data_IF_273775970391
#
_entry.id   IF_273775970391
#
_cell.length_a   1.000
_cell.length_b   1.000
_cell.length_c   1.000
_cell.angle_alpha   90.00
_cell.angle_beta   90.00
_cell.angle_gamma   90.00
#
_symmetry.space_group_name_H-M   'P 1'
#
loop_
_entity.id
_entity.type
_entity.pdbx_description
1 polymer ?
#
# COMPACT_ATOMS: atom_id res chain seq x y z
N UNK A 1 -23.72 23.90 -29.13
CA UNK A 1 -23.96 23.64 -29.91
C UNK A 1 -25.43 23.55 -30.30
N UNK A 2 -26.33 23.48 -28.30
CA UNK A 2 -27.94 23.71 -28.59
C UNK A 2 -28.02 25.19 -28.80
N UNK A 3 -27.24 26.40 -28.59
CA UNK A 3 -27.24 27.74 -29.00
C UNK A 3 -27.26 28.29 -30.08
N UNK A 4 -26.48 27.03 -31.11
CA UNK A 4 -26.39 27.43 -32.84
C UNK A 4 -27.73 26.85 -33.06
N UNK A 5 -28.42 25.73 -33.12
CA UNK A 5 -29.35 25.56 -33.15
C UNK A 5 -31.00 26.10 -32.58
N UNK A 6 -30.52 27.15 -31.43
CA UNK A 6 -31.83 27.91 -31.18
C UNK A 6 -31.88 29.21 -31.90
N UNK A 7 -30.22 29.36 -32.43
CA UNK A 7 -30.26 30.39 -33.18
C UNK A 7 -31.18 30.02 -34.64
N UNK A 8 -30.69 29.40 -35.42
CA UNK A 8 -31.00 28.81 -36.51
C UNK A 8 -32.71 28.76 -36.65
N UNK A 9 -33.29 28.11 -35.62
CA UNK A 9 -34.83 27.65 -35.16
C UNK A 9 -35.37 29.32 -35.14
N UNK A 10 -34.97 30.44 -34.64
CA UNK A 10 -34.99 31.81 -34.21
C UNK A 10 -35.29 32.28 -35.83
N UNK A 11 -34.62 31.96 -36.59
CA UNK A 11 -34.91 32.59 -38.28
C UNK A 11 -35.85 31.22 -38.98
N UNK A 12 -36.36 30.90 -37.94
CA UNK A 12 -37.75 29.60 -38.92
C UNK A 12 -37.08 28.88 -39.74
N UNK A 13 -36.21 28.84 -40.51
CA UNK A 13 -35.45 27.88 -41.15
C UNK A 13 -35.37 25.88 -40.68
N UNK A 14 -35.64 26.25 -39.41
CA UNK A 14 -35.59 24.78 -39.20
C UNK A 14 -37.23 23.75 -39.24
N UNK A 15 -37.43 22.86 -39.40
CA UNK A 15 -38.81 22.25 -38.79
C UNK A 15 -38.32 21.61 -37.48
N UNK A 16 -39.26 21.02 -37.12
CA UNK A 16 -39.26 20.09 -35.61
C UNK A 16 -38.53 18.75 -36.60
N UNK A 17 -39.12 18.38 -37.79
CA UNK A 17 -38.42 16.96 -38.33
C UNK A 17 -36.75 17.18 -38.48
N UNK A 18 -36.09 18.44 -38.73
CA UNK A 18 -35.16 18.08 -38.60
C UNK A 18 -34.49 18.26 -37.02
N UNK A 19 -34.63 19.71 -36.69
CA UNK A 19 -34.23 19.69 -35.24
C UNK A 19 -34.50 18.46 -34.70
N UNK A 20 -35.27 17.39 -34.20
CA UNK A 20 -35.61 16.37 -33.33
C UNK A 20 -34.24 15.56 -33.50
N UNK A 21 -33.38 15.08 -34.41
CA UNK A 21 -32.49 13.84 -34.63
C UNK A 21 -31.40 15.08 -34.35
N UNK A 22 -30.97 16.15 -34.74
CA UNK A 22 -30.13 17.27 -34.35
C UNK A 22 -29.90 17.08 -32.61
N UNK A 23 -31.37 17.27 -31.83
CA UNK A 23 -31.25 17.71 -30.48
C UNK A 23 -30.48 16.08 -30.10
N UNK A 24 -31.20 14.69 -30.43
CA UNK A 24 -30.43 13.71 -30.17
C UNK A 24 -29.12 13.44 -29.92
N UNK A 25 -29.00 13.99 -31.15
CA UNK A 25 -26.89 13.69 -31.53
C UNK A 25 -26.34 14.65 -30.80
N UNK A 26 -26.94 15.77 -30.11
CA UNK A 26 -26.71 16.15 -28.92
C UNK A 26 -26.05 16.24 -27.73
N UNK A 27 -26.94 15.26 -27.49
CA UNK A 27 -27.17 14.40 -25.93
C UNK A 27 -25.84 13.62 -26.06
N UNK A 28 -25.78 13.02 -27.15
CA UNK A 28 -24.62 11.80 -26.98
C UNK A 28 -23.11 12.81 -27.48
N UNK A 29 -23.03 13.89 -27.83
CA UNK A 29 -21.81 14.85 -27.93
C UNK A 29 -22.14 15.51 -27.17
N UNK A 30 -22.73 15.91 -25.95
CA UNK A 30 -22.16 15.75 -24.50
C UNK A 30 -21.35 14.59 -24.04
N UNK A 31 -21.19 13.57 -24.41
CA UNK A 31 -20.80 12.17 -23.38
C UNK A 31 -19.11 12.59 -24.04
N UNK A 32 -18.49 13.00 -24.91
CA UNK A 32 -17.38 13.57 -25.50
C UNK A 32 -16.23 14.15 -23.91
N UNK A 33 -17.26 15.15 -23.53
CA UNK A 33 -16.41 16.02 -22.53
C UNK A 33 -16.67 15.36 -21.43
N UNK A 34 -17.42 14.34 -21.47
CA UNK A 34 -17.10 13.50 -19.91
C UNK A 34 -15.77 12.08 -19.95
N UNK A 35 -16.03 11.96 -21.06
CA UNK A 35 -14.65 11.02 -21.70
C UNK A 35 -13.38 11.78 -21.95
N UNK A 36 -13.12 12.90 -22.41
CA UNK A 36 -11.83 13.80 -22.39
C UNK A 36 -11.50 13.61 -21.38
N UNK A 37 -12.33 14.24 -20.16
CA UNK A 37 -12.21 14.27 -18.39
C UNK A 37 -11.92 13.41 -17.85
N UNK A 38 -12.04 12.16 -18.47
CA UNK A 38 -11.90 10.93 -18.04
C UNK A 38 -10.45 10.32 -18.19
N UNK A 39 -9.47 10.83 -19.13
CA UNK A 39 -8.23 11.00 -20.04
C UNK A 39 -7.29 10.80 -17.96
N UNK A 40 -6.20 9.78 -18.06
CA UNK A 40 -5.63 10.00 -16.72
C UNK A 40 -6.41 9.93 -15.47
N UNK A 41 -7.68 9.57 -15.17
CA UNK A 41 -8.19 9.29 -14.18
C UNK A 41 -8.31 7.71 -13.78
N UNK A 42 -9.01 7.62 -12.40
CA UNK A 42 -9.38 6.58 -12.18
C UNK A 42 -10.21 5.37 -12.52
N UNK A 43 -10.32 4.15 -13.28
CA UNK A 43 -11.28 3.48 -13.43
C UNK A 43 -12.34 3.42 -13.34
N UNK A 44 -13.07 4.09 -12.17
CA UNK A 44 -14.28 4.13 -11.72
C UNK A 44 -14.68 5.22 -12.50
N UNK A 45 -14.26 6.58 -12.82
CA UNK A 45 -14.23 7.41 -13.48
C UNK A 45 -14.46 7.21 -15.00
N UNK A 46 -13.53 6.51 -15.30
CA UNK A 46 -13.66 6.08 -16.90
C UNK A 46 -14.64 5.19 -17.50
N UNK A 47 -15.43 4.58 -16.15
CA UNK A 47 -16.55 3.42 -16.23
C UNK A 47 -17.95 4.48 -16.39
N UNK A 48 -17.69 5.55 -14.99
CA UNK A 48 -18.38 6.45 -15.24
C UNK A 48 -18.95 7.31 -16.18
N UNK A 49 -17.85 7.54 -17.05
CA UNK A 49 -18.25 8.30 -18.50
C UNK A 49 -18.39 7.10 -19.33
N UNK A 50 -18.04 5.84 -19.44
CA UNK A 50 -18.55 5.16 -20.34
C UNK A 50 -20.26 4.95 -20.12
N UNK A 51 -20.49 4.49 -18.77
CA UNK A 51 -22.05 4.54 -18.24
C UNK A 51 -22.87 5.83 -19.09
N UNK A 52 -21.99 6.87 -18.58
CA UNK A 52 -22.95 8.32 -19.44
C UNK A 52 -23.15 8.26 -20.71
N UNK A 53 -22.28 7.60 -22.22
CA UNK A 53 -22.41 7.38 -23.16
C UNK A 53 -23.32 6.28 -23.14
N UNK A 54 -23.12 5.33 -22.91
CA UNK A 54 -23.83 4.35 -23.14
C UNK A 54 -25.54 4.93 -22.74
N UNK A 55 -25.88 5.23 -21.52
CA UNK A 55 -26.88 5.60 -21.44
C UNK A 55 -27.72 6.63 -22.38
N UNK A 56 -26.82 7.75 -23.05
CA UNK A 56 -26.51 8.45 -24.44
C UNK A 56 -27.18 7.58 -25.55
N UNK A 57 -25.88 7.13 -25.98
CA UNK A 57 -26.68 6.13 -26.94
C UNK A 57 -27.64 5.05 -27.02
N UNK A 58 -27.79 4.43 -26.16
CA UNK A 58 -29.36 3.68 -26.27
C UNK A 58 -30.42 4.29 -25.59
N UNK A 59 -30.16 5.55 -25.19
CA UNK A 59 -31.56 6.20 -25.18
C UNK A 59 -31.98 6.60 -25.98
N UNK A 60 -30.59 7.36 -27.03
CA UNK A 60 -31.02 7.94 -28.64
C UNK A 60 -31.76 7.19 -29.31
N UNK A 61 -31.30 5.88 -29.15
CA UNK A 61 -31.54 4.48 -30.28
C UNK A 61 -32.91 4.34 -29.74
N UNK A 62 -33.18 3.94 -28.67
CA UNK A 62 -34.70 3.50 -28.22
C UNK A 62 -35.68 4.86 -28.55
N UNK A 63 -35.46 5.86 -28.06
CA UNK A 63 -36.43 6.94 -28.60
C UNK A 63 -36.47 7.08 -29.80
N UNK A 64 -35.66 7.39 -31.34
CA UNK A 64 -35.93 7.32 -32.43
C UNK A 64 -36.80 6.50 -33.06
N UNK A 65 -36.32 5.05 -32.27
CA UNK A 65 -37.32 3.97 -33.03
C UNK A 65 -38.55 3.61 -32.65
N UNK A 66 -38.97 4.20 -31.52
CA UNK A 66 -40.13 4.44 -31.16
C UNK A 66 -40.83 5.83 -31.66
N UNK A 67 -39.84 6.50 -31.30
CA UNK A 67 -40.74 8.02 -31.78
C UNK A 67 -41.29 8.06 -33.70
N UNK A 68 -39.89 7.25 -34.43
CA UNK A 68 -40.75 7.20 -35.72
C UNK A 68 -41.25 6.19 -36.27
N UNK A 69 -41.79 5.01 -35.50
CA UNK A 69 -42.12 4.15 -35.31
C UNK A 69 -43.80 4.73 -35.14
N UNK A 70 -43.84 5.37 -34.11
CA UNK A 70 -45.17 6.22 -34.00
C UNK A 70 -45.77 6.73 -34.91
N UNK A 71 -44.83 7.83 -34.98
CA UNK A 71 -44.91 8.30 -36.48
C UNK A 71 -45.65 8.33 -37.71
N UNK A 72 -45.57 6.71 -37.83
CA UNK A 72 -45.90 6.19 -39.29
C UNK A 72 -47.55 6.36 -38.90
N UNK A 73 -47.97 5.67 -37.69
CA UNK A 73 -49.48 5.38 -37.39
C UNK A 73 -50.13 6.85 -36.91
N UNK A 74 -49.58 7.84 -35.93
CA UNK A 74 -49.94 8.91 -35.90
C UNK A 74 -50.05 10.30 -36.74
N UNK A 75 -49.01 10.16 -37.53
CA UNK A 75 -48.95 11.11 -38.12
C UNK A 75 -48.68 12.51 -38.10
N UNK A 76 -48.07 12.61 -36.66
CA UNK A 76 -47.66 14.00 -35.56
C UNK A 76 -47.00 15.23 -37.26
N UNK A 77 -48.24 15.92 -37.07
CA UNK A 77 -48.51 17.11 -37.81
C UNK A 77 -47.64 18.40 -37.53
N UNK A 78 -47.18 18.37 -36.38
CA UNK A 78 -45.76 19.70 -35.78
C UNK A 78 -44.69 19.34 -36.65
N UNK A 79 -43.87 18.12 -36.31
CA UNK A 79 -42.65 17.59 -37.34
C UNK A 79 -42.76 18.99 -38.63
N UNK A 80 -43.40 19.07 -39.31
CA UNK A 80 -43.43 20.29 -40.33
C UNK A 80 -43.65 21.76 -40.11
N UNK A 81 -43.86 21.75 -38.73
CA UNK A 81 -43.75 23.12 -38.21
C UNK A 81 -42.36 23.60 -38.01
N UNK A 82 -42.54 25.20 -37.94
CA UNK A 82 -40.69 25.35 -37.40
C UNK A 82 -40.80 25.14 -36.23
N UNK A 83 -39.56 25.06 -35.77
CA UNK A 83 -39.49 24.44 -34.78
C UNK A 83 -39.01 25.70 -33.74
N UNK A 84 -39.20 26.12 -32.73
CA UNK A 84 -39.07 27.65 -31.69
C UNK A 84 -38.38 26.54 -30.93
N UNK A 85 -37.17 27.51 -30.19
CA UNK A 85 -36.51 27.60 -29.11
C UNK A 85 -36.88 26.66 -27.66
N UNK A 86 -38.33 27.10 -27.44
CA UNK A 86 -39.00 26.29 -26.14
C UNK A 86 -39.43 24.95 -26.70
N UNK A 87 -39.26 24.78 -27.80
CA UNK A 87 -40.14 23.47 -28.12
C UNK A 87 -38.85 22.60 -28.32
N UNK A 88 -37.54 23.08 -28.39
CA UNK A 88 -36.47 22.17 -28.50
C UNK A 88 -36.07 22.13 -26.72
N UNK A 89 -36.33 22.96 -26.19
CA UNK A 89 -36.38 22.82 -24.69
C UNK A 89 -37.04 21.64 -23.95
N UNK A 90 -38.41 21.81 -24.72
CA UNK A 90 -39.11 20.91 -23.74
C UNK A 90 -38.95 19.20 -24.79
N UNK A 91 -38.55 19.45 -26.09
CA UNK A 91 -38.24 18.12 -26.09
C UNK A 91 -37.09 17.10 -25.89
N UNK A 92 -36.09 18.21 -25.73
CA UNK A 92 -34.81 17.70 -24.71
C UNK A 92 -34.92 17.47 -23.75
N UNK A 93 -35.83 17.70 -22.38
CA UNK A 93 -36.05 17.70 -21.38
C UNK A 93 -37.28 16.42 -21.00
N UNK A 94 -38.45 16.49 -22.28
CA UNK A 94 -38.82 14.94 -22.29
C UNK A 94 -37.87 14.22 -22.90
N UNK A 95 -37.09 13.83 -23.36
CA UNK A 95 -35.82 13.10 -24.23
C UNK A 95 -35.43 12.61 -22.72
N UNK A 96 -35.05 13.55 -21.75
CA UNK A 96 -34.07 13.19 -20.63
C UNK A 96 -34.48 12.49 -19.73
N UNK A 97 -35.81 12.92 -19.62
CA UNK A 97 -36.66 12.55 -18.36
C UNK A 97 -37.56 10.54 -19.00
N UNK A 98 -37.52 10.80 -20.13
CA UNK A 98 -38.24 9.32 -20.50
C UNK A 98 -37.17 8.50 -20.70
N UNK A 99 -35.71 8.82 -21.26
CA UNK A 99 -34.61 7.88 -21.06
C UNK A 99 -34.43 7.63 -19.68
N UNK A 100 -33.93 8.40 -18.71
CA UNK A 100 -34.28 8.19 -17.84
C UNK A 100 -34.73 6.92 -16.62
N UNK A 101 -36.37 7.33 -17.01
CA UNK A 101 -37.69 6.35 -16.05
C UNK A 101 -37.21 5.12 -17.13
N UNK A 102 -36.80 5.26 -18.36
CA UNK A 102 -36.79 4.24 -18.99
C UNK A 102 -35.76 2.89 -18.95
N UNK A 103 -34.19 4.13 -18.78
CA UNK A 103 -33.40 3.09 -18.66
C UNK A 103 -32.92 2.47 -17.03
N UNK A 104 -33.37 3.83 -16.23
CA UNK A 104 -32.78 3.90 -14.58
C UNK A 104 -33.26 2.09 -14.01
N UNK A 105 -34.37 0.98 -14.62
CA UNK A 105 -34.34 -0.41 -14.40
C UNK A 105 -33.30 -1.00 -14.70
N UNK A 106 -32.81 -0.56 -15.81
CA UNK A 106 -31.42 -1.39 -16.06
C UNK A 106 -29.94 -0.62 -15.81
N UNK A 107 -30.03 0.64 -15.09
CA UNK A 107 -28.65 0.83 -14.47
C UNK A 107 -27.81 -0.12 -14.46
N UNK A 108 -27.77 -1.83 -13.76
CA UNK A 108 -26.79 -2.87 -13.61
C UNK A 108 -26.32 -2.98 -14.76
N UNK A 109 -27.17 -3.13 -16.04
CA UNK A 109 -27.24 -3.47 -17.38
C UNK A 109 -26.08 -2.82 -18.37
N UNK A 110 -26.01 -1.54 -17.68
CA UNK A 110 -25.19 -0.32 -18.21
C UNK A 110 -23.61 -0.10 -17.63
N UNK A 111 -23.84 -0.68 -16.17
CA UNK A 111 -22.86 -0.73 -15.18
C UNK A 111 -22.08 -2.21 -16.03
N UNK A 112 -22.71 -3.38 -16.13
CA UNK A 112 -21.57 -4.33 -16.83
C UNK A 112 -20.86 -4.08 -18.03
N UNK A 113 -21.82 -3.11 -19.31
CA UNK A 113 -21.36 -2.71 -20.39
C UNK A 113 -20.30 -2.17 -20.46
N UNK A 114 -20.21 -1.19 -19.30
CA UNK A 114 -18.85 -0.49 -18.66
C UNK A 114 -17.71 -1.21 -18.50
N UNK A 115 -18.05 -2.27 -17.25
CA UNK A 115 -16.92 -3.31 -16.81
C UNK A 115 -16.45 -3.80 -18.01
N UNK A 116 -17.13 -4.49 -19.14
CA UNK A 116 -17.01 -5.12 -20.22
C UNK A 116 -16.12 -4.32 -21.50
N UNK A 117 -16.47 -3.29 -21.04
CA UNK A 117 -15.43 -2.90 -21.96
C UNK A 117 -14.53 -1.73 -21.47
N UNK A 118 -14.29 -1.73 -20.30
CA UNK A 118 -13.02 -1.48 -19.15
C UNK A 118 -12.94 -2.23 -18.24
N UNK A 119 -12.24 -3.70 -18.94
CA UNK A 119 -12.21 -4.93 -17.81
C UNK A 119 -11.25 -4.41 -16.70
N UNK A 120 -11.26 -5.30 -15.55
CA UNK A 120 -10.47 -4.70 -14.12
C UNK A 120 -9.52 -6.09 -15.08
N UNK A 121 -8.21 -5.91 -14.48
CA UNK A 121 -7.10 -7.20 -14.54
C UNK A 121 -7.19 -8.07 -13.49
N UNK A 122 -6.92 -9.68 -13.76
CA UNK A 122 -7.17 -10.37 -13.55
C UNK A 122 -6.83 -10.38 -11.44
N UNK A 123 -5.84 -9.80 -11.42
CA UNK A 123 -5.39 -8.94 -10.30
C UNK A 123 -6.17 -8.03 -9.47
N UNK A 124 -7.10 -7.49 -9.84
CA UNK A 124 -8.25 -6.00 -9.59
C UNK A 124 -9.22 -6.87 -8.91
N UNK A 125 -10.01 -8.34 -9.72
CA UNK A 125 -10.55 -8.94 -9.03
C UNK A 125 -10.51 -9.35 -7.53
N UNK A 126 -9.47 -10.13 -7.27
CA UNK A 126 -9.07 -10.30 -5.74
C UNK A 126 -8.73 -9.18 -5.43
N UNK A 127 -8.36 -7.90 -5.74
CA UNK A 127 -8.56 -6.42 -4.62
C UNK A 127 -10.33 -6.24 -4.55
N UNK A 128 -10.91 -5.92 -5.52
CA UNK A 128 -12.11 -5.56 -5.56
C UNK A 128 -13.19 -6.83 -4.36
N UNK A 129 -12.36 -7.44 -4.11
CA UNK A 129 -13.34 -9.03 -3.22
C UNK A 129 -12.49 -7.85 -1.47
N UNK A 130 -11.90 -7.91 -1.82
CA UNK A 130 -10.54 -7.12 -0.42
C UNK A 130 -11.69 -5.53 -0.34
N UNK A 131 -11.78 -4.75 -0.87
CA UNK A 131 -12.70 -3.36 -0.90
C UNK A 131 -14.29 -3.74 -0.31
N UNK A 132 -14.26 -4.67 -0.25
CA UNK A 132 -15.96 -5.23 0.71
C UNK A 132 -15.04 -5.22 2.25
N UNK A 133 -15.63 -4.39 3.14
CA UNK A 133 -15.58 -4.06 4.30
C UNK A 133 -14.43 -5.52 5.02
N UNK A 134 -13.48 -4.88 5.18
CA UNK A 134 -12.28 -6.10 5.74
C UNK A 134 -13.07 -6.89 6.37
N UNK A 135 -12.75 -8.29 6.38
CA UNK A 135 -13.87 -9.50 6.87
C UNK A 135 -12.98 -9.98 7.90
N UNK A 136 -11.79 -8.80 8.59
CA UNK A 136 -10.95 -9.13 9.76
C UNK A 136 -11.75 -8.18 10.55
N UNK A 137 -11.79 -6.73 10.02
CA UNK A 137 -12.45 -5.67 10.84
C UNK A 137 -13.66 -6.18 11.28
N UNK A 138 -14.77 -6.50 10.37
CA UNK A 138 -16.10 -6.93 10.56
C UNK A 138 -15.97 -7.85 12.15
N UNK A 139 -15.19 -8.37 12.58
CA UNK A 139 -14.78 -9.36 13.89
C UNK A 139 -14.92 -8.05 14.84
N UNK A 140 -13.99 -6.87 14.81
CA UNK A 140 -14.20 -5.95 16.02
C UNK A 140 -15.82 -5.26 16.06
N UNK A 141 -16.91 -5.91 16.48
CA UNK A 141 -18.34 -5.91 16.94
C UNK A 141 -18.43 -5.20 18.58
N UNK A 142 -18.70 -4.05 18.42
CA UNK A 142 -18.97 -3.89 19.71
C UNK A 142 -19.81 -4.31 20.83
N UNK A 143 -20.95 -5.50 19.97
CA UNK A 143 -21.66 -6.41 20.72
C UNK A 143 -21.16 -7.39 21.72
N UNK A 144 -19.77 -7.76 21.00
CA UNK A 144 -18.82 -8.57 22.30
C UNK A 144 -18.13 -7.93 23.06
N UNK A 145 -17.83 -6.52 23.21
CA UNK A 145 -17.45 -5.60 24.20
C UNK A 145 -17.94 -6.33 25.86
N UNK A 146 -18.91 -6.78 25.86
CA UNK A 146 -20.24 -7.57 27.07
C UNK A 146 -19.99 -8.72 27.72
N UNK A 147 -18.22 -9.27 26.45
CA UNK A 147 -17.91 -10.67 26.48
C UNK A 147 -16.30 -10.38 26.48
N UNK A 148 -15.84 -9.83 27.91
CA UNK A 148 -14.28 -9.32 27.38
C UNK A 148 -13.13 -10.53 26.56
N UNK A 149 -13.21 -11.19 26.99
CA UNK A 149 -12.74 -12.55 26.80
C UNK A 149 -12.72 -12.98 25.28
N UNK A 150 -13.58 -13.17 25.44
CA UNK A 150 -14.00 -13.32 23.44
C UNK A 150 -13.59 -11.94 22.43
N UNK A 151 -14.11 -11.04 22.89
CA UNK A 151 -13.29 -9.80 22.01
C UNK A 151 -11.85 -9.26 22.28
N UNK A 152 -11.12 -10.16 23.13
CA UNK A 152 -9.56 -9.99 23.16
C UNK A 152 -9.26 -11.23 22.24
N UNK A 153 -9.40 -12.09 21.72
CA UNK A 153 -9.31 -13.14 21.10
C UNK A 153 -9.70 -12.71 19.80
N UNK A 154 -10.61 -11.94 19.84
CA UNK A 154 -10.70 -11.66 18.12
C UNK A 154 -9.59 -10.45 17.70
N UNK A 155 -9.69 -9.73 19.20
CA UNK A 155 -8.76 -8.56 18.65
C UNK A 155 -7.27 -9.30 18.38
N UNK A 156 -7.06 -10.12 19.00
CA UNK A 156 -5.51 -10.91 19.04
C UNK A 156 -5.16 -11.14 17.45
N UNK A 157 -6.45 -12.07 17.34
CA UNK A 157 -6.30 -12.57 15.52
C UNK A 157 -6.51 -11.22 14.88
N UNK A 158 -7.12 -10.31 15.12
CA UNK A 158 -7.16 -9.15 14.00
C UNK A 158 -5.87 -8.75 13.98
N UNK A 159 -4.94 -8.44 14.80
CA UNK A 159 -3.72 -7.93 15.11
C UNK A 159 -2.37 -9.09 14.64
N UNK A 160 -2.73 -9.95 14.76
CA UNK A 160 -1.69 -11.22 13.98
C UNK A 160 -2.16 -10.84 12.61
N UNK A 161 -3.26 -10.94 11.87
CA UNK A 161 -3.15 -10.82 10.25
C UNK A 161 -2.94 -9.17 10.25
N UNK A 162 -2.88 -8.15 10.88
CA UNK A 162 -2.10 -6.92 11.04
C UNK A 162 -0.79 -7.05 10.49
N UNK A 163 0.17 -7.97 11.85
CA UNK A 163 1.40 -8.20 11.76
C UNK A 163 2.12 -9.25 10.47
N UNK A 164 1.27 -9.42 9.78
CA UNK A 164 1.57 -10.60 8.90
C UNK A 164 1.59 -9.65 7.55
N UNK A 165 0.58 -8.42 7.31
CA UNK A 165 0.45 -7.58 6.04
C UNK A 165 1.54 -7.13 5.95
N UNK A 166 2.24 -6.64 7.57
CA UNK A 166 3.03 -5.62 7.75
C UNK A 166 4.31 -6.25 7.43
N UNK A 167 4.69 -7.56 7.53
CA UNK A 167 5.94 -8.27 7.13
C UNK A 167 5.84 -8.74 5.71
N UNK A 168 4.49 -8.78 5.04
CA UNK A 168 4.44 -8.98 3.55
C UNK A 168 4.76 -7.76 2.76
N UNK A 169 4.12 -6.83 3.51
CA UNK A 169 4.49 -5.05 2.74
C UNK A 169 6.35 -4.45 2.85
N UNK A 170 6.78 -5.06 3.82
CA UNK A 170 8.21 -5.13 4.39
C UNK A 170 9.11 -5.91 3.17
N UNK A 171 8.43 -7.52 2.92
CA UNK A 171 9.13 -8.07 1.91
C UNK A 171 8.97 -7.90 0.37
N UNK A 172 8.16 -7.49 -0.02
CA UNK A 172 7.76 -6.73 -1.21
C UNK A 172 8.12 -5.60 -1.66
N UNK A 173 8.64 -4.91 -0.65
CA UNK A 173 9.30 -3.56 -1.13
C UNK A 173 10.84 -4.00 -0.85
N UNK A 174 11.38 -4.88 -0.38
CA UNK A 174 12.50 -5.47 -0.75
C UNK A 174 12.59 -5.75 -1.98
N UNK A 175 11.95 -6.81 -2.17
CA UNK A 175 11.95 -7.41 -3.68
C UNK A 175 11.99 -6.45 -4.55
N UNK A 176 11.46 -5.16 -4.64
CA UNK A 176 11.22 -4.28 -5.62
C UNK A 176 12.72 -3.44 -5.71
N UNK A 177 13.80 -3.68 -4.76
CA UNK A 177 15.08 -3.05 -5.13
C UNK A 177 15.82 -4.08 -5.76
N UNK A 178 15.79 -5.54 -6.11
CA UNK A 178 16.09 -6.22 -6.69
C UNK A 178 15.74 -6.44 -7.99
N UNK A 179 13.87 -6.42 -8.17
CA UNK A 179 13.27 -6.64 -9.49
C UNK A 179 12.15 -5.52 -9.38
N UNK A 180 11.85 -4.24 -10.27
CA UNK A 180 11.14 -3.39 -10.09
C UNK A 180 10.05 -4.24 -11.24
N UNK A 181 8.63 -3.81 -10.40
CA UNK A 181 7.40 -3.60 -10.79
C UNK A 181 6.28 -2.83 -10.23
N UNK A 182 6.01 -2.05 -11.38
CA UNK A 182 4.45 -1.42 -10.73
C UNK A 182 3.52 -2.10 -10.10
N UNK A 183 3.17 -3.15 -10.16
CA UNK A 183 1.99 -3.93 -9.79
C UNK A 183 2.69 -4.25 -8.26
N UNK A 184 4.06 -4.65 -7.71
CA UNK A 184 4.41 -4.85 -6.69
C UNK A 184 4.61 -3.47 -6.01
N UNK A 185 4.69 -2.25 -6.47
CA UNK A 185 4.68 -1.28 -5.98
C UNK A 185 3.34 -0.85 -5.22
N UNK A 186 2.53 -1.03 -6.59
CA UNK A 186 1.23 -0.36 -5.84
C UNK A 186 0.55 -1.32 -4.73
N UNK A 187 0.92 -2.72 -4.66
CA UNK A 187 0.90 -3.64 -3.84
C UNK A 187 1.11 -3.20 -2.30
N UNK A 188 2.83 -2.86 -2.47
CA UNK A 188 3.35 -2.09 -1.01
C UNK A 188 2.42 -0.95 -0.41
N UNK A 189 2.09 -0.15 -0.95
CA UNK A 189 1.01 1.11 -0.81
C UNK A 189 -0.16 1.02 -0.38
N UNK A 190 -0.61 -0.42 -0.84
CA UNK A 190 -2.53 -0.64 -0.63
C UNK A 190 -2.51 -1.45 0.80
N UNK A 191 -1.02 -2.20 0.58
CA UNK A 191 -0.79 -2.96 2.34
C UNK A 191 -0.79 -2.09 3.45
N UNK A 192 -0.33 -1.10 3.21
CA UNK A 192 -0.10 -0.34 4.27
C UNK A 192 -1.00 0.70 4.20
N UNK A 193 -1.74 1.04 3.42
CA UNK A 193 -3.39 1.29 3.63
C UNK A 193 -4.37 0.57 4.35
N UNK A 194 -4.51 -0.38 4.14
CA UNK A 194 -4.95 -1.80 4.96
C UNK A 194 -4.67 -1.43 6.60
N UNK A 195 -3.45 -1.70 6.32
CA UNK A 195 -2.50 -1.22 8.02
C UNK A 195 -2.79 -0.54 8.54
N UNK A 196 -2.71 0.82 8.43
CA UNK A 196 -3.23 1.79 8.83
C UNK A 196 -4.94 1.93 9.55
N UNK A 197 -5.70 0.95 8.29
CA UNK A 197 -7.11 0.86 9.00
C UNK A 197 -7.47 0.06 9.84
N UNK A 198 -6.37 -0.96 10.12
CA UNK A 198 -6.07 -2.25 11.15
C UNK A 198 -5.84 -1.34 12.58
N UNK A 199 -4.23 -0.26 12.51
CA UNK A 199 -4.12 0.22 13.98
C UNK A 199 -5.47 1.26 14.52
N UNK A 200 -6.02 1.84 13.65
CA UNK A 200 -7.40 3.01 14.16
C UNK A 200 -8.15 1.80 14.46
N UNK A 201 -8.87 0.89 13.57
CA UNK A 201 -10.11 0.12 14.51
C UNK A 201 -9.38 -0.67 15.48
N UNK A 202 -8.43 -1.44 16.00
CA UNK A 202 -7.80 -2.27 16.80
C UNK A 202 -7.73 -1.39 18.11
N UNK A 203 -6.94 -0.10 17.65
CA UNK A 203 -7.10 1.32 18.68
C UNK A 203 -8.20 1.84 19.42
N UNK A 204 -9.29 1.66 18.25
CA UNK A 204 -10.03 2.42 18.90
C UNK A 204 -11.09 1.10 19.47
N UNK A 205 -10.94 -0.08 19.31
CA UNK A 205 -11.75 -1.08 19.88
C UNK A 205 -11.20 -1.47 21.17
N UNK A 206 -9.79 -1.82 20.77
CA UNK A 206 -8.87 -1.55 22.85
C UNK A 206 -9.32 -1.19 23.64
N UNK A 207 -9.38 0.89 23.70
CA UNK A 207 -9.67 1.93 24.26
C UNK A 207 -10.84 1.11 24.80
N UNK A 208 -11.96 0.71 24.03
CA UNK A 208 -12.94 0.75 24.53
C UNK A 208 -13.34 -0.87 25.08
N UNK A 209 -12.15 -1.96 24.97
CA UNK A 209 -12.65 -3.23 25.76
C UNK A 209 -11.42 -3.10 27.42
N UNK A 210 -10.60 -1.89 26.86
CA UNK A 210 -10.15 -1.34 28.75
C UNK A 210 -10.88 -1.17 29.19
N UNK A 211 -12.03 -0.55 28.97
CA UNK A 211 -12.78 -0.04 30.07
C UNK A 211 -14.16 -0.86 30.59
N UNK A 212 -13.73 -2.34 30.28
CA UNK A 212 -14.52 -3.11 30.33
C UNK A 212 -13.89 -4.19 32.11
N UNK A 213 -14.55 -5.32 32.55
CA UNK A 213 -13.64 -5.81 33.64
C UNK A 213 -12.88 -7.14 32.81
N UNK A 214 -11.84 -6.95 33.19
CA UNK A 214 -10.63 -7.64 31.86
C UNK A 214 -10.04 -8.55 32.92
N UNK A 215 -9.79 -9.89 32.93
CA UNK A 215 -8.76 -10.59 33.78
C UNK A 215 -7.63 -10.21 33.82
N UNK A 216 -6.68 -10.34 34.48
CA UNK A 216 -5.10 -9.98 34.39
C UNK A 216 -4.49 -10.57 33.43
N UNK A 217 -4.88 -11.57 32.88
CA UNK A 217 -4.46 -12.13 31.68
C UNK A 217 -4.64 -11.33 30.56
N UNK A 218 -6.31 -11.11 30.72
CA UNK A 218 -6.78 -10.05 29.01
C UNK A 218 -6.19 -8.73 29.03
N UNK A 219 -5.89 -8.03 30.57
CA UNK A 219 -5.23 -7.29 30.43
C UNK A 219 -3.58 -6.92 30.24
N UNK A 220 -3.00 -7.86 30.22
CA UNK A 220 -1.65 -7.85 29.80
C UNK A 220 -1.64 -8.51 28.17
N UNK A 221 -2.60 -9.46 27.55
CA UNK A 221 -2.21 -9.54 26.08
C UNK A 221 -3.04 -7.70 25.83
N UNK A 222 -3.59 -7.10 26.48
CA UNK A 222 -4.65 -5.66 25.84
C UNK A 222 -3.37 -4.79 25.86
N UNK A 223 -2.42 -4.39 27.08
CA UNK A 223 -1.11 -3.98 27.10
C UNK A 223 -0.21 -4.14 26.01
N UNK A 224 0.16 -5.41 25.18
CA UNK A 224 0.88 -6.02 24.51
C UNK A 224 0.22 -5.57 23.00
N UNK A 225 -1.30 -5.89 22.86
CA UNK A 225 -1.72 -5.26 21.47
C UNK A 225 -1.65 -4.15 21.49
N UNK A 226 -1.96 -2.44 22.59
CA UNK A 226 -1.85 -1.53 22.32
C UNK A 226 -0.84 -0.79 22.38
N UNK A 227 0.66 -1.64 22.42
CA UNK A 227 2.26 -1.01 21.85
C UNK A 227 2.08 -1.70 20.94
N UNK A 228 2.39 -3.29 20.49
CA UNK A 228 2.37 -3.62 18.83
C UNK A 228 1.83 -2.95 17.82
N UNK A 229 0.58 -2.60 17.90
CA UNK A 229 0.10 -2.33 16.46
C UNK A 229 0.28 -1.18 16.17
N UNK A 230 0.74 -0.18 16.57
CA UNK A 230 1.70 0.90 16.78
C UNK A 230 3.34 0.63 15.69
N UNK A 231 3.74 -0.23 16.63
CA UNK A 231 5.24 -0.20 15.85
C UNK A 231 4.84 -1.29 14.70
N UNK A 232 3.61 -2.50 14.10
CA UNK A 232 3.13 -3.09 13.16
C UNK A 232 3.02 -2.01 11.71
N UNK A 233 2.73 -0.92 11.64
CA UNK A 233 1.58 0.40 11.18
C UNK A 233 3.46 0.96 11.08
N UNK A 234 4.54 1.41 11.84
CA UNK A 234 5.67 1.78 11.27
C UNK A 234 6.43 1.05 10.68
N UNK A 235 6.54 -0.34 10.72
CA UNK A 235 7.02 -1.25 9.98
C UNK A 235 6.36 -0.91 8.30
N UNK A 236 5.47 -1.05 8.28
CA UNK A 236 4.12 -0.59 6.82
C UNK A 236 4.81 1.18 6.36
N UNK A 237 5.06 1.85 7.28
CA UNK A 237 5.59 3.22 6.98
C UNK A 237 7.11 3.01 6.08
N UNK A 238 7.84 2.45 6.45
CA UNK A 238 9.10 2.25 6.25
C UNK A 238 9.05 1.15 4.84
N UNK A 239 8.76 0.06 5.04
CA UNK A 239 7.86 -0.15 3.75
C UNK A 239 7.70 0.17 2.22
N UNK A 240 7.13 1.45 3.11
CA UNK A 240 6.47 2.13 1.69
C UNK A 240 7.59 3.16 1.44
N UNK A 241 8.45 3.55 2.06
CA UNK A 241 9.35 4.58 2.44
C UNK A 241 10.76 3.67 1.31
N UNK A 242 10.58 2.16 1.38
CA UNK A 242 11.78 1.48 0.54
C UNK A 242 11.07 1.25 -0.67
N UNK A 243 9.76 1.29 -1.15
CA UNK A 243 9.00 1.59 -2.24
C UNK A 243 8.94 2.68 -3.16
N UNK A 244 9.17 3.74 -2.57
CA UNK A 244 9.54 5.06 -3.21
C UNK A 244 11.08 5.37 -3.63
N UNK A 245 11.95 4.65 -2.57
CA UNK A 245 13.47 4.74 -3.18
C UNK A 245 13.57 3.82 -4.52
N UNK A 246 12.99 2.54 -4.83
CA UNK A 246 12.70 1.59 -5.73
C UNK A 246 12.18 2.14 -6.79
N UNK A 247 11.48 2.84 -6.92
CA UNK A 247 10.16 3.86 -7.45
C UNK A 247 11.37 4.75 -8.40
N UNK A 248 12.12 5.32 -7.37
CA UNK A 248 12.80 6.73 -7.81
C UNK A 248 14.12 6.46 -8.51
N UNK A 249 14.51 5.16 -8.07
CA UNK A 249 15.66 4.55 -9.01
C UNK A 249 15.04 3.93 -9.98
N UNK A 250 14.36 3.36 -10.68
CA UNK A 250 13.33 2.78 -11.56
C UNK A 250 13.19 3.93 -12.88
N UNK A 251 12.40 4.95 -12.59
CA UNK A 251 12.33 6.05 -12.62
C UNK A 251 13.38 6.91 -13.70
N UNK A 252 14.49 7.10 -12.81
CA UNK A 252 16.09 7.65 -13.30
C UNK A 252 16.85 6.36 -13.64
N UNK A 253 16.68 5.33 -13.76
CA UNK A 253 17.50 4.32 -14.54
C UNK A 253 18.78 4.29 -13.82
N UNK A 254 18.86 4.52 -12.01
CA UNK A 254 19.93 4.21 -11.48
C UNK A 254 20.06 2.91 -11.13
N UNK A 255 21.48 2.76 -10.77
CA UNK A 255 21.56 0.84 -10.61
C UNK A 255 23.01 1.07 -9.84
N UNK A 256 22.95 0.24 -8.99
CA UNK A 256 23.82 0.13 -7.47
C UNK A 256 25.02 -0.96 -8.32
N UNK A 257 26.14 -0.60 -8.20
CA UNK A 257 27.20 -1.25 -8.66
C UNK A 257 26.86 -2.72 -8.05
N UNK A 258 27.09 -4.15 -8.53
CA UNK A 258 27.07 -5.33 -8.13
C UNK A 258 28.05 -6.04 -7.10
N UNK A 259 29.00 -5.23 -5.92
CA UNK A 259 29.16 -4.77 -4.84
C UNK A 259 28.19 -4.40 -3.64
N UNK A 260 27.62 -3.32 -3.99
CA UNK A 260 26.80 -3.03 -3.36
C UNK A 260 25.10 -3.59 -3.39
N UNK A 261 25.18 -3.98 -4.42
CA UNK A 261 23.96 -5.15 -4.19
C UNK A 261 24.07 -6.46 -3.68
N UNK A 262 25.64 -6.56 -4.00
CA UNK A 262 25.78 -7.84 -2.67
C UNK A 262 25.59 -7.62 -1.04
N UNK A 263 26.23 -6.50 -1.21
CA UNK A 263 26.04 -5.77 0.53
C UNK A 263 24.24 -5.22 1.04
N UNK A 264 23.58 -5.30 -0.17
CA UNK A 264 22.15 -4.56 0.14
C UNK A 264 21.82 -6.09 0.05
N UNK A 265 22.13 -7.22 -0.46
CA UNK A 265 21.25 -8.42 0.04
C UNK A 265 21.42 -9.03 0.95
N UNK A 266 22.37 -8.96 1.41
CA UNK A 266 22.84 -9.60 2.97
C UNK A 266 22.00 -8.60 3.90
N UNK A 267 22.04 -7.68 4.10
CA UNK A 267 21.46 -6.75 5.08
C UNK A 267 19.81 -7.03 4.93
N UNK A 268 19.48 -6.76 3.81
CA UNK A 268 17.82 -7.19 2.89
C UNK A 268 17.82 -9.07 4.09
N UNK A 269 18.90 -10.00 3.65
CA UNK A 269 18.24 -11.11 4.12
C UNK A 269 18.29 -10.69 5.70
N UNK A 270 18.84 -10.11 6.53
CA UNK A 270 19.12 -10.03 8.15
C UNK A 270 17.37 -9.11 8.52
N UNK A 271 17.06 -8.20 7.34
CA UNK A 271 16.02 -7.48 7.85
C UNK A 271 14.45 -8.62 7.77
N UNK A 272 14.92 -9.64 6.93
CA UNK A 272 13.71 -11.17 6.58
C UNK A 272 13.47 -11.64 8.35
N UNK A 273 14.84 -11.95 8.17
CA UNK A 273 15.18 -13.02 9.37
C UNK A 273 14.63 -12.42 10.92
N UNK A 274 14.86 -11.00 10.76
CA UNK A 274 14.52 -10.41 12.32
C UNK A 274 13.07 -9.64 12.14
N UNK A 275 12.43 -9.44 11.24
CA UNK A 275 10.90 -9.43 11.13
C UNK A 275 9.95 -11.23 11.29
N UNK A 276 10.82 -12.09 10.65
CA UNK A 276 10.07 -13.23 10.56
C UNK A 276 9.87 -13.69 11.96
N UNK A 277 11.12 -13.88 12.55
CA UNK A 277 11.00 -13.88 14.21
C UNK A 277 10.23 -13.11 14.87
N UNK A 278 10.18 -11.29 15.10
CA UNK A 278 9.82 -10.77 15.73
C UNK A 278 7.96 -10.91 15.45
N UNK A 279 7.41 -11.29 14.33
CA UNK A 279 6.17 -11.97 13.64
C UNK A 279 5.45 -12.62 14.79
N UNK A 280 6.71 -14.21 14.25
CA UNK A 280 6.30 -15.22 14.75
C UNK A 280 6.30 -15.76 16.02
N UNK A 281 7.05 -14.47 16.57
CA UNK A 281 6.98 -14.24 18.31
C UNK A 281 6.02 -14.05 19.29
N UNK A 282 5.36 -12.84 18.46
CA UNK A 282 3.87 -12.23 18.19
C UNK A 282 2.66 -13.03 18.14
N UNK A 283 2.99 -13.48 17.09
CA UNK A 283 1.70 -14.93 16.77
C UNK A 283 1.63 -15.38 17.96
N UNK A 284 2.84 -16.69 18.18
CA UNK A 284 2.66 -17.49 19.34
C UNK A 284 2.96 -17.28 20.72
N UNK A 285 3.26 -16.11 21.23
CA UNK A 285 3.54 -15.60 22.26
C UNK A 285 4.96 -16.41 22.91
N UNK A 286 5.76 -16.42 22.18
CA UNK A 286 6.89 -17.41 22.19
C UNK A 286 8.03 -16.50 22.77
N UNK A 287 8.15 -16.25 23.94
CA UNK A 287 8.99 -15.57 24.71
C UNK A 287 10.90 -15.92 24.45
N UNK A 288 10.97 -16.89 24.16
CA UNK A 288 12.04 -17.54 23.75
C UNK A 288 12.44 -17.29 22.26
N UNK A 289 11.40 -17.25 21.84
CA UNK A 289 11.91 -16.74 19.98
C UNK A 289 12.27 -15.03 20.30
N UNK A 290 11.14 -14.57 21.13
CA UNK A 290 11.40 -12.93 21.36
C UNK A 290 12.39 -12.64 21.73
N UNK A 291 13.85 -13.09 22.88
CA UNK A 291 15.10 -13.07 23.15
C UNK A 291 16.05 -13.20 22.10
N UNK A 292 15.71 -13.86 20.61
CA UNK A 292 16.73 -14.12 19.95
C UNK A 292 16.20 -12.48 18.58
N UNK A 293 15.69 -11.70 19.08
CA UNK A 293 15.67 -10.56 17.87
C UNK A 293 16.13 -9.45 18.41
N UNK A 294 16.30 -9.19 19.75
CA UNK A 294 17.25 -7.96 19.98
C UNK A 294 19.31 -8.70 19.39
N UNK A 295 19.77 -9.71 19.72
CA UNK A 295 21.00 -10.00 19.25
C UNK A 295 21.17 -9.80 17.70
N UNK A 296 20.09 -9.51 17.34
CA UNK A 296 19.80 -10.05 15.53
C UNK A 296 19.42 -8.46 15.46
N UNK A 297 18.63 -7.64 16.26
CA UNK A 297 18.59 -5.79 15.54
C UNK A 297 20.51 -5.62 15.81
N UNK A 298 20.78 -5.62 16.78
CA UNK A 298 22.26 -4.88 17.32
C UNK A 298 23.18 -5.74 15.54
N UNK A 299 23.18 -6.86 15.27
CA UNK A 299 23.39 -7.07 13.58
C UNK A 299 23.06 -5.89 12.63
N UNK A 300 22.13 -6.02 12.86
CA UNK A 300 21.48 -4.89 12.11
C UNK A 300 22.26 -3.63 11.98
N UNK A 301 22.46 -3.17 12.81
CA UNK A 301 22.96 -2.06 13.54
C UNK A 301 24.25 -1.62 13.19
N UNK A 302 25.34 -2.50 13.36
CA UNK A 302 26.18 -2.82 12.87
C UNK A 302 26.70 -3.04 11.49
N UNK A 303 25.78 -3.93 10.72
CA UNK A 303 25.49 -3.72 8.96
C UNK A 303 25.05 -2.44 8.66
N UNK A 304 24.34 -1.63 8.96
CA UNK A 304 23.78 -0.03 8.71
C UNK A 304 25.48 1.06 8.99
N UNK A 305 25.99 0.81 9.96
CA UNK A 305 27.13 1.86 10.25
C UNK A 305 28.04 0.67 9.07
N UNK A 306 28.59 0.07 9.09
CA UNK A 306 29.62 -0.59 8.12
C UNK A 306 29.49 -0.41 6.54
N UNK A 307 28.10 -0.39 6.45
CA UNK A 307 27.64 0.05 4.61
C UNK A 307 27.55 1.32 4.69
N UNK A 308 27.25 2.29 5.92
CA UNK A 308 27.15 3.58 5.86
C UNK A 308 29.22 3.76 4.98
N UNK A 309 29.89 3.45 6.05
CA UNK A 309 31.14 3.07 6.20
C UNK A 309 31.69 3.06 4.76
N UNK A 310 30.93 1.84 4.26
CA UNK A 310 31.42 1.13 3.01
C UNK A 310 31.11 1.87 1.76
N UNK A 311 30.07 2.64 1.74
CA UNK A 311 29.66 3.95 0.87
C UNK A 311 30.19 4.89 0.72
N UNK A 312 30.63 5.58 1.76
CA UNK A 312 31.19 6.94 2.11
C UNK A 312 32.92 6.85 1.22
N UNK A 313 33.69 5.17 1.74
CA UNK A 313 35.14 4.94 0.57
C UNK A 313 34.43 4.84 -0.39
N UNK A 314 33.33 4.42 -1.13
CA UNK A 314 32.94 4.41 -2.86
C UNK A 314 32.68 5.80 -3.24
N UNK A 315 32.29 6.61 -2.73
CA UNK A 315 32.09 8.09 -3.13
C UNK A 315 33.53 8.94 -3.13
N UNK A 316 34.55 8.73 -2.28
CA UNK A 316 35.58 9.19 -2.23
C UNK A 316 36.58 8.51 -3.33
N UNK A 317 36.53 7.29 -3.80
CA UNK A 317 37.12 6.58 -4.80
C UNK A 317 36.58 7.15 -6.33
N UNK A 318 35.17 7.71 -6.48
CA UNK A 318 34.52 7.97 -7.36
C UNK A 318 33.59 6.86 -8.41
N UNK A 319 33.34 5.80 -7.30
CA UNK A 319 32.60 4.30 -7.93
C UNK A 319 31.51 4.76 -8.04
N UNK A 320 31.11 5.60 -6.96
CA UNK A 320 29.68 5.57 -6.89
C UNK A 320 29.09 7.11 -6.75
N UNK A 321 27.61 7.51 -7.61
CA UNK A 321 27.34 8.74 -7.41
C UNK A 321 26.37 9.22 -6.47
N UNK A 322 26.66 10.63 -5.65
CA UNK A 322 26.12 11.64 -4.71
C UNK A 322 24.40 10.69 -4.48
N UNK A 323 23.88 10.87 -5.94
CA UNK A 323 22.31 10.76 -6.06
C UNK A 323 22.32 9.10 -5.30
N UNK A 324 23.31 8.00 -5.66
CA UNK A 324 22.67 6.48 -5.53
C UNK A 324 23.42 6.75 -3.82
N UNK A 325 24.29 7.70 -3.28
CA UNK A 325 24.47 7.96 -1.82
C UNK A 325 23.10 8.00 -1.10
N UNK A 326 22.27 9.03 -1.19
CA UNK A 326 21.11 9.35 -0.45
C UNK A 326 20.72 8.10 -0.90
N UNK A 327 20.26 7.62 -2.04
CA UNK A 327 18.83 6.81 -1.73
C UNK A 327 19.27 5.41 -1.08
N UNK A 328 20.70 5.26 -1.07
CA UNK A 328 21.24 4.05 -0.45
C UNK A 328 21.35 4.41 1.09
N UNK A 329 21.48 5.39 1.56
CA UNK A 329 21.20 6.03 2.86
C UNK A 329 19.70 5.91 3.22
N UNK A 330 19.27 6.27 2.70
CA UNK A 330 17.50 6.47 3.04
C UNK A 330 16.81 4.82 3.11
N UNK A 331 17.42 3.77 2.00
CA UNK A 331 16.95 2.25 2.53
C UNK A 331 17.83 1.83 3.43
N UNK A 332 18.86 2.31 3.93
CA UNK A 332 19.82 1.69 5.21
C UNK A 332 18.90 2.08 6.50
N UNK A 333 18.55 3.21 6.24
CA UNK A 333 18.22 3.87 7.61
C UNK A 333 16.73 3.54 7.49
N UNK A 334 15.66 3.13 6.44
CA UNK A 334 14.65 2.48 7.19
C UNK A 334 14.50 0.96 7.38
N UNK A 335 15.54 0.42 6.97
CA UNK A 335 15.44 -1.23 7.32
C UNK A 335 16.40 -1.13 9.00
N UNK A 336 17.25 -0.12 9.43
CA UNK A 336 17.40 0.15 10.84
C UNK A 336 15.97 0.49 11.42
N UNK A 337 15.28 0.75 11.24
CA UNK A 337 14.24 1.81 12.10
C UNK A 337 13.14 0.29 11.90
N UNK A 338 13.10 -0.10 11.38
CA UNK A 338 12.21 -1.32 10.71
C UNK A 338 12.86 -2.78 11.99
N UNK A 339 14.28 -2.57 12.24
CA UNK A 339 14.41 -3.31 12.84
C UNK A 339 14.06 -2.85 14.49
N UNK A 340 14.51 -1.74 14.88
CA UNK A 340 14.08 -1.41 15.95
C UNK A 340 12.57 -1.39 16.31
N UNK A 341 11.55 -1.42 15.52
CA UNK A 341 10.53 -1.86 15.57
C UNK A 341 9.97 -3.23 16.14
N UNK A 342 10.96 -3.72 15.15
CA UNK A 342 10.51 -5.26 15.54
C UNK A 342 11.25 -6.19 16.90
N UNK A 343 12.46 -5.16 17.62
CA UNK A 343 12.99 -5.31 18.79
C UNK A 343 11.73 -4.77 19.93
N UNK A 344 10.79 -3.20 19.60
CA UNK A 344 10.19 -3.14 20.19
C UNK A 344 9.08 -3.65 20.13
N UNK A 345 8.84 -4.88 19.50
CA UNK A 345 7.48 -6.24 19.76
C UNK A 345 8.23 -6.98 20.48
N UNK A 346 9.28 -7.53 20.40
CA UNK A 346 10.24 -8.38 21.21
C UNK A 346 9.80 -7.74 22.73
N UNK A 347 10.03 -6.75 22.92
CA UNK A 347 10.63 -6.49 24.30
C UNK A 347 9.47 -6.17 24.91
N UNK A 348 8.03 -5.95 24.37
CA UNK A 348 6.72 -6.02 24.81
C UNK A 348 6.59 -6.92 25.48
N UNK A 349 6.69 -8.55 24.44
CA UNK A 349 6.06 -9.57 24.78
C UNK A 349 7.17 -10.25 26.05
N UNK A 350 8.25 -9.50 25.70
CA UNK A 350 9.27 -10.13 27.40
C UNK A 350 8.81 -9.53 28.67
N UNK A 351 8.47 -8.15 28.55
CA UNK A 351 7.84 -7.41 29.49
C UNK A 351 7.18 -7.85 30.11
N UNK A 352 5.62 -8.16 29.52
CA UNK A 352 4.26 -8.44 30.08
C UNK A 352 4.19 -9.92 31.11
N UNK A 353 5.55 -10.58 30.38
CA UNK A 353 5.67 -11.87 31.46
C UNK A 353 6.27 -11.62 32.83
N UNK A 354 7.44 -10.51 33.14
CA UNK A 354 8.09 -10.03 34.56
C UNK A 354 7.55 -9.25 35.15
N UNK A 355 6.07 -8.28 34.64
CA UNK A 355 5.18 -7.61 35.39
C UNK A 355 5.87 -5.98 35.35
N UNK A 356 6.54 -5.82 34.42
CA UNK A 356 7.63 -4.20 34.60
C UNK A 356 6.78 -3.72 33.10
N UNK A 357 7.12 -2.40 33.20
CA UNK A 357 6.62 -1.67 31.73
C UNK A 357 7.65 -0.59 31.58
N UNK A 358 8.74 -0.87 31.55
CA UNK A 358 9.80 0.60 31.49
C UNK A 358 10.99 -0.43 29.84
N UNK A 359 10.50 0.11 28.84
CA UNK A 359 11.30 -0.51 27.97
C UNK A 359 12.83 0.14 27.80
N UNK A 360 13.14 0.72 27.64
CA UNK A 360 14.66 1.55 28.23
C UNK A 360 15.31 0.74 29.30
N UNK A 361 14.74 0.73 30.55
CA UNK A 361 15.23 -0.41 31.77
C UNK A 361 15.85 -1.61 31.01
N UNK A 362 14.79 -2.01 30.84
CA UNK A 362 14.53 -3.97 30.18
C UNK A 362 15.80 -3.98 29.11
N UNK A 363 15.76 -2.99 27.88
CA UNK A 363 16.78 -3.39 26.87
C UNK A 363 18.41 -3.04 27.92
N UNK A 364 18.25 -2.13 28.59
CA UNK A 364 19.83 -1.84 29.13
C UNK A 364 20.41 -2.83 30.46
N UNK A 365 19.17 -3.76 30.95
CA UNK A 365 19.26 -4.63 31.85
C UNK A 365 20.25 -5.89 30.56
N UNK A 366 19.13 -6.11 29.89
CA UNK A 366 19.58 -6.92 28.57
C UNK A 366 21.21 -6.72 27.97
N UNK A 367 21.56 -5.42 27.66
CA UNK A 367 22.39 -5.31 27.58
C UNK A 367 23.46 -4.93 28.58
N UNK A 368 23.32 -4.97 29.98
CA UNK A 368 24.43 -5.52 30.92
C UNK A 368 24.38 -6.67 31.61
N UNK A 369 23.60 -7.11 31.61
CA UNK A 369 23.45 -8.65 31.80
C UNK A 369 24.71 -9.50 31.04
N UNK A 370 24.68 -9.36 30.00
CA UNK A 370 25.78 -9.79 28.54
C UNK A 370 25.39 -11.47 29.49
N UNK A 371 24.73 -12.08 28.77
CA UNK A 371 24.51 -13.44 29.43
C UNK A 371 25.34 -13.98 28.07
N UNK A 372 25.90 -14.94 28.44
CA UNK A 372 26.74 -15.87 27.72
C UNK A 372 26.11 -16.09 26.23
N UNK A 373 25.17 -16.48 26.19
CA UNK A 373 23.65 -16.79 25.20
C UNK A 373 23.38 -15.65 24.54
N UNK A 374 23.54 -14.50 24.49
CA UNK A 374 23.28 -13.35 24.01
C UNK A 374 24.48 -13.09 22.86
N UNK A 375 26.15 -13.10 23.97
CA UNK A 375 27.16 -13.02 22.77
C UNK A 375 27.26 -14.36 22.10
N UNK A 376 27.23 -15.61 22.31
CA UNK A 376 27.00 -16.45 21.27
C UNK A 376 26.04 -15.96 20.10
N UNK A 377 25.05 -15.75 20.25
CA UNK A 377 24.02 -15.53 19.03
C UNK A 377 24.33 -14.26 18.73
N UNK A 378 24.67 -13.58 19.15
CA UNK A 378 25.38 -12.38 18.17
C UNK A 378 26.31 -12.37 17.39
N UNK A 379 27.52 -13.24 17.89
CA UNK A 379 28.47 -13.46 17.09
C UNK A 379 28.13 -14.20 16.18
N UNK A 380 26.87 -15.76 16.14
CA UNK A 380 26.61 -16.45 14.96
C UNK A 380 26.06 -15.48 13.52
N UNK A 381 24.77 -14.87 14.43
CA UNK A 381 24.67 -13.48 13.65
C UNK A 381 25.63 -12.82 12.86
N UNK A 382 26.39 -12.27 13.31
CA UNK A 382 27.51 -11.11 12.71
C UNK A 382 28.43 -11.98 11.79
N UNK A 383 28.79 -13.52 12.02
CA UNK A 383 29.49 -14.38 11.43
C UNK A 383 28.24 -14.81 10.09
N UNK A 384 27.40 -15.23 10.27
CA UNK A 384 26.16 -15.38 9.35
C UNK A 384 25.73 -13.74 7.80
N UNK A 385 25.82 -12.65 8.72
CA UNK A 385 25.44 -12.02 7.82
C UNK A 385 26.89 -11.26 7.75
N UNK A 386 27.65 -11.45 7.90
CA UNK A 386 29.16 -10.40 7.48
C UNK A 386 29.03 -10.13 5.86
N UNK A 387 29.40 -9.00 5.59
CA UNK A 387 29.41 -8.28 3.95
C UNK A 387 30.56 -8.75 3.38
N UNK A 388 30.80 -9.22 1.90
CA UNK A 388 31.88 -9.64 1.63
C UNK A 388 32.88 -8.89 1.33
N UNK A 389 33.85 -9.47 1.72
CA UNK A 389 34.89 -8.99 1.75
C UNK A 389 35.49 -7.82 0.69
N UNK A 390 35.98 -6.81 1.13
CA UNK A 390 36.09 -5.55 0.61
C UNK A 390 37.79 -5.61 -0.05
N UNK A 391 38.04 -5.56 -1.16
CA UNK A 391 39.63 -6.12 -1.47
C UNK A 391 40.62 -5.11 -1.08
N UNK A 392 40.38 -3.77 -0.35
CA UNK A 392 41.05 -2.88 0.08
C UNK A 392 41.50 -3.02 1.61
N UNK A 393 40.49 -3.74 2.39
CA UNK A 393 40.59 -4.26 3.99
C UNK A 393 41.50 -5.57 3.83
N UNK A 394 41.42 -5.93 2.85
CA UNK A 394 42.61 -7.83 2.93
C UNK A 394 43.85 -7.30 3.02
N UNK A 395 44.29 -6.19 2.44
CA UNK A 395 45.18 -5.46 1.99
C UNK A 395 46.37 -4.90 3.20
N UNK A 396 45.51 -3.99 4.14
CA UNK A 396 45.79 -3.30 5.00
C UNK A 396 46.06 -4.60 6.05
N UNK A 397 45.37 -5.23 6.88
CA UNK A 397 45.34 -6.42 7.58
C UNK A 397 45.80 -7.21 7.25
N UNK A 398 46.55 -7.79 6.19
CA UNK A 398 47.57 -8.66 5.50
C UNK A 398 49.20 -8.02 5.98
N UNK A 399 49.23 -6.64 5.71
CA UNK A 399 50.26 -5.73 5.72
C UNK A 399 50.38 -5.37 7.64
N UNK A 400 49.14 -4.80 8.33
CA UNK A 400 49.51 -5.29 9.81
C UNK A 400 50.12 -6.11 10.50
N UNK A 401 49.23 -7.75 9.82
CA UNK A 401 49.72 -9.03 10.71
C UNK A 401 50.83 -9.06 10.07
N UNK A 402 51.64 -8.94 8.86
CA UNK A 402 53.52 -8.83 8.56
C UNK A 402 54.20 -8.21 9.41
N UNK A 403 53.58 -7.02 9.48
CA UNK A 403 54.48 -5.87 10.30
C UNK A 403 54.44 -6.44 11.69
N UNK A 404 52.99 -6.89 11.96
CA UNK A 404 52.97 -7.43 13.73
C UNK A 404 54.06 -8.68 14.18
N UNK A 405 54.19 -9.54 12.87
CA UNK A 405 55.09 -10.78 12.51
C UNK A 405 56.51 -10.64 12.61
N UNK A 406 56.94 -9.20 11.88
CA UNK A 406 58.33 -9.00 11.73
C UNK A 406 58.65 -8.38 13.27
N UNK A 407 57.95 -7.79 14.22
CA UNK A 407 58.33 -6.79 14.99
C UNK A 407 58.41 -8.00 15.98
N UNK A 408 57.76 -8.81 16.30
CA UNK A 408 57.90 -10.13 17.21
C UNK A 408 58.94 -10.67 16.81
N UNK A 409 59.49 -10.70 15.35
CA UNK A 409 61.01 -11.59 15.38
C UNK A 409 62.08 -10.61 16.15
N UNK A 410 61.72 -9.37 15.88
CA UNK A 410 62.84 -8.10 15.91
C UNK A 410 63.63 -8.27 17.56
N UNK A 411 62.09 -8.59 18.20
CA UNK A 411 62.01 -8.59 19.49
C UNK A 411 62.53 -9.74 20.42
N UNK A 412 63.12 -10.98 19.77
CA UNK A 412 63.42 -11.99 20.20
C UNK A 412 64.86 -12.49 19.88
N UNK A 413 65.58 -11.36 19.52
CA UNK A 413 67.30 -11.77 19.30
C UNK A 413 67.66 -10.94 20.93
#
# INVERSE_FOLDING_TARGET
SVGILQALCATGAVNFSTALPIIMGQNIGTCITAIISSIGTSKNAKRTAAVHLFFNIIGTIIFMVVFYTLNVFVHFQFLNTAASPAGIAVIHSLFNIGATILLFPFANLLEKMAIFVIPDKESEMEEMEEEKINPDLARLDERFLDKPGFAMEECRSVAINMARKSQKAMNLAIDLLGEYSDKTADRVEKLENQIDQYEDALGTYLVKLSGRELSIKDSRVLSVLLHCIGDFERISDHAVNIRDAAVEMHKKDLKFSEKAKQELRVFSNAIRDILDRAVMAFETGDVELAKEVEPLEQVVDALNKEEKQRHINRLRTGTCTIELGFILSDISTNFERAADHCSNIAVCLLQVDEGGFDTHEYLDILKEENSEEFRHEYMELSERYALPESKHTGKKEKIAKTEKMEARKDSGK
#
